data_IF_016798101790
#
_entry.id   IF_016798101790
#
_cell.length_a   1.000
_cell.length_b   1.000
_cell.length_c   1.000
_cell.angle_alpha   90.00
_cell.angle_beta   90.00
_cell.angle_gamma   90.00
#
_symmetry.space_group_name_H-M   'P 1'
#
loop_
_entity.id
_entity.type
_entity.pdbx_description
1 polymer ?
#
# COMPACT_ATOMS: atom_id res chain seq x y z
N UNK A 1 11.99 22.34 16.24
CA UNK A 1 11.05 21.72 16.87
C UNK A 1 9.33 21.11 16.10
N UNK A 2 9.47 22.10 15.18
CA UNK A 2 7.84 21.74 14.70
C UNK A 2 8.09 20.79 13.55
N UNK A 3 9.26 20.13 13.21
CA UNK A 3 8.86 19.04 11.94
C UNK A 3 8.47 17.80 12.19
N UNK A 4 8.79 17.37 13.50
CA UNK A 4 8.99 16.12 14.30
C UNK A 4 7.14 16.08 14.99
N UNK A 5 6.24 16.83 15.20
CA UNK A 5 4.98 16.89 15.81
C UNK A 5 3.94 17.30 14.16
N UNK A 6 4.02 17.77 13.19
CA UNK A 6 4.03 17.33 11.69
C UNK A 6 3.37 16.47 11.30
N UNK A 7 4.53 15.37 11.22
CA UNK A 7 4.59 14.25 10.92
C UNK A 7 3.70 13.05 11.75
N UNK A 8 3.72 13.96 13.26
CA UNK A 8 2.83 12.65 14.60
C UNK A 8 1.35 12.79 14.37
N UNK A 9 1.20 14.37 13.95
CA UNK A 9 -0.40 14.83 13.44
C UNK A 9 -1.16 14.56 11.98
N UNK A 10 0.21 14.38 10.66
CA UNK A 10 -0.40 13.98 10.48
C UNK A 10 -0.94 12.15 10.07
N UNK A 11 -2.00 12.06 9.53
CA UNK A 11 -2.81 10.44 9.34
C UNK A 11 -1.28 10.05 8.66
N UNK A 12 -1.15 9.02 9.16
CA UNK A 12 0.36 8.31 8.98
C UNK A 12 0.37 8.17 7.35
N UNK A 13 1.05 8.87 6.98
CA UNK A 13 1.14 8.84 5.19
C UNK A 13 0.49 7.74 4.49
N UNK A 14 -0.30 7.08 4.04
CA UNK A 14 -0.49 5.56 3.72
C UNK A 14 -0.20 5.81 2.08
N UNK A 15 0.84 4.88 1.51
CA UNK A 15 0.63 5.16 -0.28
C UNK A 15 -0.14 3.87 -0.42
N UNK A 16 -1.45 4.01 -1.15
CA UNK A 16 -2.10 2.81 -1.63
C UNK A 16 -1.55 3.25 -3.22
N UNK A 17 -1.62 1.38 -3.38
CA UNK A 17 -0.88 0.72 -4.67
C UNK A 17 -1.65 -0.35 -5.10
N UNK A 18 -1.83 0.03 -6.55
CA UNK A 18 -3.09 -1.21 -7.50
C UNK A 18 -1.98 -1.72 -8.40
N UNK A 19 -1.71 -3.12 -8.83
CA UNK A 19 -0.51 -3.55 -9.60
C UNK A 19 0.46 -3.80 -8.92
N UNK A 20 0.56 -3.63 -7.54
CA UNK A 20 1.97 -3.64 -6.42
C UNK A 20 2.81 -5.67 -6.70
N UNK A 21 1.65 -6.01 -7.29
CA UNK A 21 2.11 -7.50 -6.87
C UNK A 21 2.81 -7.90 -8.64
N UNK A 22 3.13 -6.83 -9.76
CA UNK A 22 3.14 -6.88 -11.26
C UNK A 22 4.42 -6.27 -11.10
N UNK A 23 5.44 -6.50 -12.19
CA UNK A 23 6.64 -6.02 -12.56
C UNK A 23 7.35 -4.74 -12.02
N UNK A 24 6.64 -3.96 -12.43
CA UNK A 24 6.82 -2.16 -12.14
C UNK A 24 6.58 -2.12 -10.84
N UNK A 25 4.90 -2.68 -10.09
CA UNK A 25 4.37 -2.45 -8.76
C UNK A 25 5.55 -3.08 -7.56
N UNK A 26 6.29 -4.00 -7.91
CA UNK A 26 6.84 -4.98 -6.64
C UNK A 26 7.57 -4.38 -6.96
N UNK A 27 8.85 -2.88 -7.76
CA UNK A 27 9.97 -2.74 -7.99
C UNK A 27 9.87 -1.04 -7.07
N UNK A 28 8.51 -0.92 -6.98
CA UNK A 28 8.24 0.56 -6.36
C UNK A 28 7.42 0.28 -5.04
N UNK A 29 7.20 -0.96 -4.71
CA UNK A 29 6.65 -1.47 -3.25
C UNK A 29 8.05 -1.50 -2.31
N UNK A 30 9.23 -2.16 -2.98
CA UNK A 30 10.20 -2.24 -2.08
C UNK A 30 10.76 -1.19 -2.05
N UNK A 31 10.85 -0.46 -3.01
CA UNK A 31 11.64 1.45 -2.53
C UNK A 31 10.93 1.82 -1.96
N UNK A 32 9.74 2.29 -1.76
CA UNK A 32 9.11 2.83 -0.71
C UNK A 32 9.00 1.77 0.38
N UNK A 33 9.16 0.82 0.55
CA UNK A 33 9.44 0.03 2.14
C UNK A 33 10.62 0.29 2.50
N UNK A 34 11.92 0.50 1.64
CA UNK A 34 13.01 0.35 2.26
C UNK A 34 12.96 2.27 2.34
N UNK A 35 12.28 3.18 1.78
CA UNK A 35 12.66 4.90 2.49
C UNK A 35 11.47 4.69 3.94
N UNK A 36 10.96 3.61 4.69
CA UNK A 36 10.13 3.31 5.84
C UNK A 36 8.27 3.69 5.68
N UNK A 37 8.12 3.99 4.27
CA UNK A 37 6.46 4.15 4.02
C UNK A 37 5.52 2.47 4.54
N UNK A 38 4.91 3.22 5.02
CA UNK A 38 3.78 2.16 5.11
C UNK A 38 2.71 2.21 4.14
N UNK A 39 2.31 1.13 3.18
CA UNK A 39 1.66 0.86 1.90
C UNK A 39 0.30 -0.57 2.56
N UNK A 40 -0.49 0.25 1.27
CA UNK A 40 -1.74 -0.97 0.88
C UNK A 40 -1.94 -1.40 -0.23
N UNK A 41 -1.85 -2.50 -0.93
CA UNK A 41 -1.88 -3.10 -2.00
C UNK A 41 -3.27 -3.61 -1.85
N UNK A 42 -3.61 -3.31 -3.40
CA UNK A 42 -5.22 -3.89 -3.73
C UNK A 42 -4.37 -5.29 -5.02
N UNK A 43 -4.64 -6.60 -4.66
CA UNK A 43 -4.37 -7.55 -5.54
C UNK A 43 -5.57 -8.58 -5.69
N UNK A 44 -5.64 -8.82 -7.04
CA UNK A 44 -6.41 -10.47 -7.19
C UNK A 44 -5.83 -11.62 -6.82
N UNK A 45 -4.34 -11.44 -5.80
CA UNK A 45 -3.62 -12.56 -5.87
C UNK A 45 -3.49 -12.51 -4.26
N UNK A 46 -4.32 -13.54 -3.97
CA UNK A 46 -4.22 -14.03 -2.38
C UNK A 46 -2.86 -14.30 -1.91
N UNK A 47 -2.04 -15.47 -2.84
CA UNK A 47 -0.72 -15.57 -2.54
C UNK A 47 0.13 -14.30 -2.18
N UNK A 48 0.21 -13.42 -2.48
CA UNK A 48 0.96 -12.51 -2.30
C UNK A 48 1.32 -12.30 -1.00
N UNK A 49 3.19 -11.83 -0.39
CA UNK A 49 3.57 -10.99 0.60
C UNK A 49 4.55 -10.29 -0.11
N UNK A 50 4.71 -9.50 1.23
CA UNK A 50 6.10 -8.37 1.27
C UNK A 50 6.47 -8.34 2.53
N UNK A 51 7.66 -8.11 2.52
CA UNK A 51 8.64 -7.64 3.87
C UNK A 51 8.11 -6.40 4.55
N UNK A 52 8.01 -6.23 5.35
CA UNK A 52 7.24 -4.81 6.13
C UNK A 52 6.07 -4.23 6.46
N UNK A 53 5.55 -3.20 6.21
CA UNK A 53 4.40 -2.47 6.82
C UNK A 53 3.46 -2.26 5.58
N UNK A 54 3.05 -3.35 5.11
CA UNK A 54 1.75 -3.66 3.86
C UNK A 54 0.32 -4.30 4.41
N UNK A 55 -0.34 -3.62 4.12
CA UNK A 55 -1.58 -3.93 4.47
C UNK A 55 -2.09 -4.50 3.28
N UNK A 56 -2.37 -5.65 2.83
CA UNK A 56 -2.78 -6.50 1.59
C UNK A 56 -4.12 -6.33 1.90
N UNK A 57 -5.07 -5.76 0.30
CA UNK A 57 -6.53 -6.18 -0.12
C UNK A 57 -6.88 -6.57 -0.83
N UNK A 58 -7.70 -8.45 -0.38
CA UNK A 58 -7.82 -8.51 -1.96
C UNK A 58 -8.92 -8.24 -2.13
N UNK A 59 -9.14 -7.98 -3.92
CA UNK A 59 -10.14 -7.17 -4.54
C UNK A 59 -9.94 -7.31 -6.40
N UNK A 60 -10.64 -7.30 -6.94
CA UNK A 60 -11.00 -7.03 -8.32
C UNK A 60 -10.97 -5.83 -8.48
N UNK A 61 -10.37 -5.02 -8.64
CA UNK A 61 -10.55 -3.66 -10.11
C UNK A 61 -11.34 -3.48 -10.75
N UNK A 62 -11.57 -4.41 -11.65
CA UNK A 62 -12.71 -4.81 -12.80
C UNK A 62 -14.15 -5.13 -12.38
N UNK A 63 -13.91 -5.74 -11.61
CA UNK A 63 -15.50 -5.66 -10.67
C UNK A 63 -16.40 -4.85 -10.00
N UNK A 64 -17.57 -4.79 -10.56
CA UNK A 64 -18.12 -3.34 -9.74
C UNK A 64 -18.80 -3.68 -8.39
N UNK A 65 -18.13 -4.57 -7.54
CA UNK A 65 -18.67 -5.45 -6.91
C UNK A 65 -17.41 -5.38 -5.26
N UNK A 66 -16.32 -4.96 -6.18
CA UNK A 66 -14.89 -4.23 -5.68
C UNK A 66 -15.14 -2.86 -4.71
N UNK A 67 -15.10 -3.34 -3.22
CA UNK A 67 -15.45 -3.06 -2.09
C UNK A 67 -14.29 -2.24 -1.52
N UNK A 68 -14.46 -0.55 -2.57
CA UNK A 68 -13.17 0.54 -2.44
C UNK A 68 -12.91 0.98 -1.20
N UNK A 69 -13.98 1.44 -0.32
CA UNK A 69 -13.96 1.75 0.79
C UNK A 69 -12.97 1.05 1.98
N UNK A 70 -12.53 -0.50 1.94
CA UNK A 70 -11.77 -1.18 2.35
C UNK A 70 -10.26 -0.65 2.01
N UNK A 71 -10.15 -0.03 0.69
CA UNK A 71 -8.93 0.69 0.06
C UNK A 71 -8.36 1.80 0.74
#
# INVERSE_FOLDING_TARGET
MGLKEDFMTRKKMQVCITGGTGFIGRSLVNKLLNIGMSLRILTRNSKTSFSGNVDIILGDLTSPYCDLHKF
#
